data_IF_660322525491
#
_entry.id   IF_660322525491
#
_cell.length_a   1.000
_cell.length_b   1.000
_cell.length_c   1.000
_cell.angle_alpha   90.00
_cell.angle_beta   90.00
_cell.angle_gamma   90.00
#
_symmetry.space_group_name_H-M   'P 1'
#
loop_
_entity.id
_entity.type
_entity.pdbx_description
1 polymer ?
#
# COMPACT_ATOMS: atom_id res chain seq x y z
N UNK A 1 15.34 -12.79 15.66
CA UNK A 1 14.14 -13.39 15.32
C UNK A 1 12.53 -12.31 15.52
N UNK A 2 13.13 -10.94 15.13
CA UNK A 2 12.02 -10.07 15.16
C UNK A 2 11.69 -10.14 13.73
N UNK A 3 12.44 -9.93 12.59
CA UNK A 3 12.44 -9.68 11.37
C UNK A 3 11.62 -10.63 10.30
N UNK A 4 11.31 -12.05 10.77
CA UNK A 4 10.56 -12.99 10.10
C UNK A 4 9.59 -12.98 10.68
N UNK A 5 8.72 -12.73 11.82
CA UNK A 5 7.73 -12.41 12.19
C UNK A 5 6.86 -11.21 11.68
N UNK A 6 7.67 -10.23 11.87
CA UNK A 6 7.02 -9.20 11.34
C UNK A 6 6.66 -9.18 9.73
N UNK A 7 7.28 -9.94 8.76
CA UNK A 7 7.56 -10.58 7.50
C UNK A 7 6.21 -11.24 6.85
N UNK A 8 5.88 -12.62 7.82
CA UNK A 8 4.98 -12.92 7.88
C UNK A 8 3.81 -12.35 8.48
N UNK A 9 3.66 -11.36 9.04
CA UNK A 9 2.36 -10.77 9.49
C UNK A 9 2.20 -9.59 8.39
N UNK A 10 3.15 -9.00 7.54
CA UNK A 10 2.76 -8.26 6.73
C UNK A 10 2.25 -8.47 5.71
N UNK A 11 2.85 -9.77 5.34
CA UNK A 11 2.63 -10.53 4.11
C UNK A 11 0.65 -11.21 4.14
N UNK A 12 0.30 -11.48 5.29
CA UNK A 12 -0.56 -12.10 5.70
C UNK A 12 -1.65 -10.79 5.18
N UNK A 13 -1.44 -9.34 5.85
CA UNK A 13 -2.26 -8.17 5.74
C UNK A 13 -2.37 -7.68 4.44
N UNK A 14 -1.14 -7.71 3.50
CA UNK A 14 -0.86 -7.40 2.50
C UNK A 14 -1.91 -8.11 1.53
N UNK A 15 -1.54 -9.18 1.42
CA UNK A 15 -2.76 -10.47 1.04
C UNK A 15 -4.54 -9.90 1.25
N UNK A 16 -4.61 -9.35 2.05
CA UNK A 16 -6.39 -9.58 2.90
C UNK A 16 -6.45 -7.76 2.65
N UNK A 17 -5.41 -6.98 2.32
CA UNK A 17 -5.45 -5.43 1.66
C UNK A 17 -6.12 -5.25 -0.14
N UNK A 18 -5.02 -6.20 -0.67
CA UNK A 18 -4.97 -6.60 -2.16
C UNK A 18 -6.44 -7.41 -2.21
N UNK A 19 -6.97 -7.98 -1.99
CA UNK A 19 -8.20 -8.67 -1.87
C UNK A 19 -9.63 -7.76 -1.58
N UNK A 20 -9.19 -7.09 -0.79
CA UNK A 20 -10.15 -5.75 -0.48
C UNK A 20 -10.54 -4.58 -0.83
N UNK A 21 -9.15 -4.71 -2.19
CA UNK A 21 -9.41 -3.65 -3.16
C UNK A 21 -10.67 -3.54 -4.11
N UNK A 22 -11.33 -2.65 -4.42
CA UNK A 22 -12.02 -2.11 -5.90
C UNK A 22 -11.60 -0.83 -6.18
N UNK A 23 -12.52 -0.64 -7.69
CA UNK A 23 -12.41 0.80 -8.20
C UNK A 23 -12.88 2.04 -7.62
N UNK A 24 -14.16 1.98 -6.52
CA UNK A 24 -14.55 3.45 -5.64
C UNK A 24 -13.49 3.84 -4.66
N UNK A 25 -12.37 2.86 -4.61
CA UNK A 25 -10.96 3.44 -4.09
C UNK A 25 -10.16 4.46 -4.52
N UNK A 26 -10.39 4.31 -5.94
CA UNK A 26 -9.68 5.07 -6.54
C UNK A 26 -9.67 6.42 -6.37
N UNK A 27 -8.79 7.57 -6.26
CA UNK A 27 -9.34 8.68 -6.93
C UNK A 27 -9.64 9.16 -7.78
N UNK A 28 -10.08 10.16 -8.09
CA UNK A 28 -10.97 10.43 -9.49
C UNK A 28 -10.03 10.74 -10.34
N UNK A 29 -8.53 11.29 -9.77
CA UNK A 29 -7.28 11.04 -10.83
C UNK A 29 -7.00 9.89 -11.46
N UNK A 30 -6.55 8.68 -10.14
CA UNK A 30 -6.06 7.97 -10.88
C UNK A 30 -7.21 6.41 -11.76
N UNK A 31 -8.00 6.58 -11.57
CA UNK A 31 -9.59 6.48 -12.50
C UNK A 31 -9.46 6.56 -13.33
N UNK A 32 -9.03 7.81 -13.92
CA UNK A 32 -9.38 8.40 -15.39
C UNK A 32 -7.76 7.87 -15.91
N UNK A 33 -6.76 7.88 -14.62
CA UNK A 33 -5.51 7.00 -15.96
C UNK A 33 -5.91 6.03 -16.11
N UNK A 34 -6.09 5.03 -15.48
CA UNK A 34 -6.35 3.82 -15.27
C UNK A 34 -7.53 3.52 -16.62
N UNK A 35 -8.55 4.25 -16.89
CA UNK A 35 -9.24 3.98 -17.61
C UNK A 35 -9.14 4.28 -19.06
N UNK A 36 -7.84 4.81 -18.98
CA UNK A 36 -7.28 5.04 -20.46
C UNK A 36 -6.24 4.33 -20.86
N UNK A 37 -5.86 3.04 -19.99
CA UNK A 37 -4.77 2.09 -20.20
C UNK A 37 -4.95 0.98 -20.51
N UNK A 38 -4.01 0.01 -20.80
CA UNK A 38 -4.44 -1.40 -21.18
C UNK A 38 -4.32 -1.91 -19.30
N UNK A 39 -4.97 -3.12 -19.60
CA UNK A 39 -5.68 -4.15 -18.11
C UNK A 39 -4.30 -3.81 -16.96
N UNK A 40 -4.26 -3.29 -15.54
CA UNK A 40 -2.93 -3.38 -14.95
C UNK A 40 -3.39 -4.10 -13.77
N UNK A 41 -2.45 -4.67 -13.07
CA UNK A 41 -2.56 -5.01 -11.77
C UNK A 41 -3.57 -4.14 -10.90
N UNK A 42 -4.51 -5.03 -9.99
CA UNK A 42 -5.53 -4.51 -9.38
C UNK A 42 -5.20 -3.42 -7.77
N UNK A 43 -3.36 -3.73 -7.66
CA UNK A 43 -3.45 -2.55 -6.75
C UNK A 43 -2.71 -0.77 -7.56
N UNK A 44 -2.70 -1.14 -8.74
CA UNK A 44 -2.57 0.12 -9.89
C UNK A 44 -3.39 1.29 -9.20
N UNK A 45 -2.63 2.15 -8.51
CA UNK A 45 -3.09 3.33 -8.19
C UNK A 45 -3.43 3.30 -6.96
N UNK A 46 -3.46 2.59 -6.35
CA UNK A 46 -3.76 2.16 -4.74
C UNK A 46 -2.77 2.88 -3.65
N UNK A 47 -1.38 2.23 -4.26
CA UNK A 47 -0.64 2.82 -3.26
C UNK A 47 -0.22 3.98 -2.09
N UNK A 48 -0.76 5.20 -2.13
CA UNK A 48 -0.88 5.97 -1.25
C UNK A 48 -2.00 5.40 -0.13
N UNK A 49 -3.06 4.37 -0.45
CA UNK A 49 -4.15 4.10 1.03
C UNK A 49 -3.92 2.73 1.08
N UNK A 50 -3.16 1.69 -0.30
CA UNK A 50 -3.17 0.46 0.83
C UNK A 50 -1.60 0.51 1.47
N UNK A 51 -0.68 1.43 1.22
CA UNK A 51 0.35 2.03 2.23
C UNK A 51 -0.01 2.55 4.01
N UNK A 52 -1.07 3.59 3.85
CA UNK A 52 -1.57 4.01 4.34
C UNK A 52 -2.18 3.15 5.68
N UNK A 53 -3.06 2.07 4.91
CA UNK A 53 -3.42 1.03 5.43
C UNK A 53 -2.50 0.27 6.14
N UNK A 54 -2.17 -0.28 5.62
CA UNK A 54 -1.08 -1.28 6.09
C UNK A 54 -0.37 -0.48 7.40
N UNK A 55 0.04 0.36 7.30
CA UNK A 55 0.56 1.39 8.22
C UNK A 55 -0.26 1.50 9.70
N UNK A 56 -0.99 1.35 9.92
CA UNK A 56 -2.47 2.10 10.90
C UNK A 56 -2.62 0.51 11.17
N UNK A 57 -3.11 -0.45 9.93
CA UNK A 57 -3.22 -1.98 10.59
C UNK A 57 -2.52 -2.29 11.78
N UNK A 58 -0.94 -2.48 11.07
CA UNK A 58 0.12 -2.55 11.83
C UNK A 58 0.97 -2.30 13.00
N UNK A 59 -0.19 -1.07 13.56
CA UNK A 59 0.58 -0.18 14.52
C UNK A 59 1.40 1.01 14.68
N UNK A 60 1.65 1.40 13.15
CA UNK A 60 2.41 2.42 12.31
C UNK A 60 4.06 2.66 13.42
N UNK A 61 4.00 4.33 13.52
CA UNK A 61 5.29 4.10 14.20
C UNK A 61 5.82 3.96 15.20
N UNK A 62 4.60 3.49 16.10
CA UNK A 62 5.00 2.72 17.67
C UNK A 62 5.31 1.03 17.27
N UNK A 63 5.14 0.48 16.25
CA UNK A 63 5.65 -0.63 15.79
C UNK A 63 7.14 -0.86 14.74
N UNK A 64 7.56 1.02 14.72
CA UNK A 64 8.80 1.47 13.57
C UNK A 64 8.50 1.22 12.45
N UNK A 65 7.58 1.54 12.01
CA UNK A 65 6.90 1.22 10.52
C UNK A 65 7.39 2.71 9.80
N UNK A 66 7.97 3.09 8.89
CA UNK A 66 8.58 4.30 8.51
C UNK A 66 7.56 4.31 7.13
N UNK A 67 6.57 5.37 6.32
CA UNK A 67 6.39 5.76 5.44
C UNK A 67 7.47 6.34 4.10
N UNK A 68 7.32 5.87 3.06
CA UNK A 68 8.97 6.14 1.87
C UNK A 68 7.41 6.35 0.64
N UNK A 69 8.10 7.57 -0.11
CA UNK A 69 7.25 8.21 -1.32
C UNK A 69 8.37 8.08 -2.44
N UNK A 70 8.25 7.79 -4.02
CA UNK A 70 9.05 8.17 -4.78
C UNK A 70 8.48 8.72 -5.97
N UNK A 71 9.16 9.98 -6.63
CA UNK A 71 8.08 10.92 -7.91
C UNK A 71 8.43 9.83 -8.76
N UNK A 72 7.37 9.34 -9.44
CA UNK A 72 7.99 8.78 -10.86
C UNK A 72 8.27 9.70 -12.27
N UNK A 73 8.82 9.18 -13.16
CA UNK A 73 8.93 10.27 -14.09
C UNK A 73 7.42 10.36 -14.86
N UNK A 74 6.47 9.85 -14.37
CA UNK A 74 4.88 10.41 -15.09
C UNK A 74 4.70 10.91 -14.13
N UNK A 75 5.13 11.69 -13.36
CA UNK A 75 4.32 12.82 -12.05
C UNK A 75 3.79 11.92 -11.03
N UNK A 76 3.33 11.33 -11.00
CA UNK A 76 2.69 9.82 -10.20
C UNK A 76 3.64 9.80 -8.89
N UNK A 77 3.20 9.59 -7.95
CA UNK A 77 3.78 9.42 -6.85
C UNK A 77 4.14 7.59 -6.32
N UNK A 78 4.92 7.00 -5.88
CA UNK A 78 4.54 5.43 -5.59
C UNK A 78 5.19 5.88 -4.21
N UNK A 79 4.19 4.89 -3.16
CA UNK A 79 4.04 4.52 -2.08
C UNK A 79 4.38 3.47 -1.36
N UNK A 80 5.23 2.79 -0.73
CA UNK A 80 5.55 1.95 0.34
C UNK A 80 5.97 2.03 1.84
N UNK A 81 5.91 1.15 2.49
CA UNK A 81 6.69 1.12 4.14
C UNK A 81 8.26 0.28 4.06
N UNK A 82 8.74 1.28 5.08
CA UNK A 82 10.06 0.53 5.29
C UNK A 82 9.79 -0.22 7.24
N UNK A 83 10.06 -1.37 7.03
CA UNK A 83 9.62 -2.33 8.36
C UNK A 83 11.25 -2.71 8.95
N UNK A 84 11.70 -2.15 10.17
CA UNK A 84 13.05 -3.16 10.27
C UNK A 84 14.25 -3.09 9.44
N UNK A 85 14.27 -2.27 8.35
CA UNK A 85 14.79 -2.23 7.32
C UNK A 85 14.62 -3.04 5.85
N UNK A 86 13.62 -3.53 6.09
CA UNK A 86 12.88 -4.58 5.09
C UNK A 86 11.55 -3.58 3.92
N UNK A 87 11.65 -3.79 2.98
CA UNK A 87 10.34 -3.15 2.32
C UNK A 87 9.22 -3.89 2.55
N UNK A 88 8.18 -3.16 2.56
CA UNK A 88 7.02 -3.95 2.85
C UNK A 88 6.17 -2.28 1.68
N UNK A 89 5.74 -3.44 0.74
CA UNK A 89 5.05 -2.63 0.21
C UNK A 89 3.86 -3.60 -0.48
N UNK A 90 2.72 -3.04 -0.33
CA UNK A 90 1.54 -3.97 -0.61
C UNK A 90 0.90 -4.16 -2.38
N UNK A 91 1.51 -3.00 -2.62
CA UNK A 91 1.55 -2.47 -4.29
C UNK A 91 2.33 -2.47 -5.22
N UNK A 92 3.58 -3.71 -4.52
CA UNK A 92 4.70 -3.71 -5.57
C UNK A 92 4.50 -4.64 -7.15
N UNK A 93 3.09 -5.28 -6.94
CA UNK A 93 3.19 -6.04 -8.11
C UNK A 93 2.01 -4.95 -8.96
N UNK A 94 1.79 -3.71 -8.79
CA UNK A 94 1.70 -2.95 -10.05
C UNK A 94 2.89 -2.42 -11.07
N UNK A 95 4.11 -3.02 -10.76
CA UNK A 95 5.41 -2.75 -11.36
C UNK A 95 6.10 -4.15 -11.85
N UNK A 96 5.62 -5.52 -10.82
CA UNK A 96 6.29 -6.27 -11.38
C UNK A 96 5.62 -7.23 -12.57
N UNK A 97 4.46 -7.13 -12.25
CA UNK A 97 3.67 -7.63 -12.96
C UNK A 97 3.86 -6.95 -14.56
N UNK A 98 4.17 -5.55 -14.99
CA UNK A 98 4.93 -5.35 -15.86
C UNK A 98 6.26 -5.87 -16.07
N UNK A 99 6.67 -6.38 -15.49
CA UNK A 99 8.50 -6.67 -15.95
C UNK A 99 9.40 -5.56 -14.97
N UNK A 100 8.87 -4.69 -14.21
CA UNK A 100 9.36 -3.42 -13.83
C UNK A 100 9.99 -3.46 -12.25
N UNK A 101 11.29 -2.55 -11.97
CA UNK A 101 11.34 -2.57 -10.62
C UNK A 101 10.26 -1.21 -10.24
N UNK A 102 9.25 -1.40 -8.36
CA UNK A 102 9.31 -0.36 -8.09
C UNK A 102 10.44 0.58 -7.82
N UNK A 103 10.25 2.08 -7.82
CA UNK A 103 10.94 3.38 -7.61
C UNK A 103 11.95 3.71 -6.12
N UNK A 104 11.97 1.85 -5.56
CA UNK A 104 12.72 2.21 -4.10
C UNK A 104 14.05 3.44 -3.94
N UNK A 105 15.19 2.77 -4.61
CA UNK A 105 16.15 3.82 -4.55
C UNK A 105 15.95 5.33 -4.58
N UNK A 106 14.78 5.38 -5.35
CA UNK A 106 14.16 7.23 -5.01
C UNK A 106 13.66 7.77 -4.01
N UNK A 107 13.46 6.25 -3.17
CA UNK A 107 12.56 6.38 -1.48
C UNK A 107 12.93 7.86 -0.92
N UNK A 108 11.88 8.53 -0.73
CA UNK A 108 12.23 9.82 0.84
C UNK A 108 11.53 9.22 2.04
N UNK A 109 11.74 9.17 3.05
CA UNK A 109 11.04 9.06 4.23
C UNK A 109 10.30 10.07 4.18
N UNK A 110 8.86 9.56 4.20
CA UNK A 110 8.09 10.94 4.40
C UNK A 110 6.38 10.51 5.04
N UNK A 111 6.27 11.08 6.21
CA UNK A 111 4.60 10.97 6.88
C UNK A 111 3.71 11.04 5.35
N UNK A 112 3.15 10.54 5.83
CA UNK A 112 1.52 10.46 5.29
C UNK A 112 1.13 12.24 5.14
N UNK A 113 -0.13 12.32 4.33
CA UNK A 113 -0.54 13.83 4.65
C UNK A 113 -1.53 14.10 5.32
N UNK A 114 -1.83 13.31 6.14
CA UNK A 114 -2.76 13.07 7.08
C UNK A 114 -2.25 12.53 8.21
N UNK A 115 -2.93 13.27 9.28
CA UNK A 115 -2.48 12.87 11.02
C UNK A 115 -3.00 11.37 11.32
N UNK A 116 -4.59 11.47 10.87
CA UNK A 116 -5.37 10.25 10.75
C UNK A 116 -5.65 9.55 9.56
N UNK A 117 -5.80 8.42 9.39
CA UNK A 117 -5.90 7.77 7.98
C UNK A 117 -7.12 8.10 7.29
N UNK A 118 -6.72 8.41 5.77
CA UNK A 118 -7.32 9.10 5.10
C UNK A 118 -8.97 8.12 4.98
N UNK A 119 -10.15 8.89 4.55
CA UNK A 119 -11.02 8.06 4.39
C UNK A 119 -11.09 7.13 3.55
N UNK A 120 -10.69 6.63 2.76
CA UNK A 120 -10.18 5.98 1.86
C UNK A 120 -9.81 4.83 2.35
N UNK A 121 -8.22 5.14 2.68
CA UNK A 121 -7.87 4.03 4.05
C UNK A 121 -8.53 3.71 5.18
N UNK A 122 -9.80 4.00 5.81
CA UNK A 122 -10.30 3.91 6.78
C UNK A 122 -11.33 2.63 6.19
N UNK A 123 -12.05 2.95 5.06
CA UNK A 123 -12.69 1.95 4.34
C UNK A 123 -12.00 1.16 4.37
N UNK A 124 -10.70 1.55 3.63
CA UNK A 124 -9.93 -0.03 3.30
C UNK A 124 -9.76 -0.91 4.49
N UNK A 125 -8.78 -0.57 5.54
CA UNK A 125 -8.90 -1.32 7.12
C UNK A 125 -10.72 -2.13 6.95
N UNK A 126 -11.32 -1.30 7.01
CA UNK A 126 -12.81 -2.04 7.80
C UNK A 126 -13.21 -2.79 6.88
N UNK A 127 -13.09 -3.00 5.52
CA UNK A 127 -13.06 -4.23 4.80
C UNK A 127 -11.87 -5.50 5.01
N UNK A 128 -11.11 -4.93 5.47
CA UNK A 128 -9.48 -5.89 5.72
C UNK A 128 -9.91 -6.37 7.01
N UNK A 129 -10.28 -5.47 7.91
CA UNK A 129 -10.89 -6.31 9.61
C UNK A 129 -12.39 -7.20 9.23
N UNK A 130 -13.27 -7.07 8.33
CA UNK A 130 -14.13 -7.54 8.14
C UNK A 130 -13.63 -9.16 7.92
N UNK A 131 -12.87 -9.20 6.89
CA UNK A 131 -12.49 -10.36 6.07
C UNK A 131 -11.43 -10.81 7.42
N UNK A 132 -10.70 -10.45 8.22
CA UNK A 132 -10.16 -11.25 8.82
C UNK A 132 -10.77 -12.10 10.22
N UNK A 133 -11.70 -11.24 10.32
CA UNK A 133 -13.13 -11.61 11.79
C UNK A 133 -13.79 -12.52 10.59
N UNK A 134 -13.97 -13.02 9.70
CA UNK A 134 -14.41 -14.41 9.12
C UNK A 134 -14.12 -15.19 8.83
N UNK A 135 -12.56 -15.44 8.84
CA UNK A 135 -11.81 -16.50 9.07
C UNK A 135 -11.33 -16.82 10.33
N UNK A 136 -12.13 -16.25 11.69
CA UNK A 136 -12.10 -17.18 12.81
C UNK A 136 -13.33 -17.37 13.45
#
# INVERSE_FOLDING_TARGET
>A
MSSRVNRELADKYIEKIQSSLSKDLLSPRMKKIIENQPPRHVTAGHCYITAEALYHLLGGKEKGLKPFVAMQDTGITHWWLEWDGEIVDPSKEQFTSEGREPPYHLGVCKGFLTKEPSRRARILMDRVNKTIRKEV
#
